data_IF_579207366528
#
_entry.id   IF_579207366528
#
_cell.length_a   1.000
_cell.length_b   1.000
_cell.length_c   1.000
_cell.angle_alpha   90.00
_cell.angle_beta   90.00
_cell.angle_gamma   90.00
#
_symmetry.space_group_name_H-M   'P 1'
#
loop_
_entity.id
_entity.type
_entity.pdbx_description
1 polymer ?
#
# COMPACT_ATOMS: atom_id res chain seq x y z
N UNK A 1 10.61 -5.34 3.49
CA UNK A 1 11.17 -6.06 2.49
C UNK A 1 10.19 -7.33 2.09
N UNK A 2 9.33 -7.00 1.23
CA UNK A 2 8.05 -8.33 1.04
C UNK A 2 9.08 -9.80 0.45
N UNK A 3 8.74 -10.35 1.43
CA UNK A 3 9.05 -11.58 1.46
C UNK A 3 8.14 -12.31 0.24
N UNK A 4 8.61 -12.82 -0.97
CA UNK A 4 7.98 -13.70 -2.11
C UNK A 4 8.53 -14.98 -1.69
N UNK A 5 7.59 -16.02 -1.28
CA UNK A 5 7.70 -17.76 -1.10
C UNK A 5 6.96 -17.63 -2.13
N UNK A 6 7.66 -18.54 -3.31
CA UNK A 6 6.98 -19.02 -4.65
C UNK A 6 6.14 -18.02 -5.54
N UNK A 7 6.33 -16.64 -5.53
CA UNK A 7 5.70 -15.93 -6.13
C UNK A 7 4.10 -15.80 -5.65
N UNK A 8 3.97 -15.93 -3.77
CA UNK A 8 3.31 -15.26 -3.42
C UNK A 8 3.58 -14.28 -2.47
N UNK A 9 2.95 -13.42 -2.28
CA UNK A 9 3.71 -12.57 -1.09
C UNK A 9 2.89 -13.32 -0.05
N UNK A 10 3.65 -12.80 1.30
CA UNK A 10 3.52 -13.34 2.59
C UNK A 10 3.76 -12.32 3.32
N UNK A 11 2.75 -11.07 3.81
CA UNK A 11 3.17 -10.13 5.01
C UNK A 11 2.65 -11.10 6.70
N UNK A 12 4.33 -10.70 7.24
CA UNK A 12 3.79 -11.11 8.66
C UNK A 12 2.71 -10.28 9.24
N UNK A 13 2.38 -10.64 10.57
CA UNK A 13 1.65 -10.23 11.44
C UNK A 13 1.41 -8.50 11.64
N UNK A 14 3.00 -8.19 11.90
CA UNK A 14 3.42 -6.56 11.89
C UNK A 14 3.01 -5.96 10.94
N UNK A 15 3.75 -6.39 9.70
CA UNK A 15 3.27 -5.69 8.64
C UNK A 15 1.86 -5.54 7.75
N UNK A 16 0.82 -6.50 8.60
CA UNK A 16 -0.28 -6.62 8.34
C UNK A 16 -1.23 -5.38 8.82
N UNK A 17 -0.60 -5.12 10.61
CA UNK A 17 -1.06 -4.19 11.33
C UNK A 17 -0.28 -2.76 10.93
N UNK A 18 0.84 -2.62 10.26
CA UNK A 18 0.84 -1.41 9.73
C UNK A 18 0.07 -0.85 8.67
N UNK A 19 0.05 -1.48 7.73
CA UNK A 19 -1.11 -1.09 6.57
C UNK A 19 -2.04 -1.12 6.65
N UNK A 20 -3.24 -2.16 7.91
CA UNK A 20 -4.35 -1.47 8.56
C UNK A 20 -4.28 -0.06 8.98
N UNK A 21 -3.03 0.12 9.70
CA UNK A 21 -3.22 1.50 10.66
C UNK A 21 -2.85 2.54 9.78
N UNK A 22 -2.70 2.78 8.45
CA UNK A 22 -2.61 3.32 7.04
C UNK A 22 -4.21 3.52 6.26
N UNK A 23 -5.25 2.26 6.30
CA UNK A 23 -6.35 2.25 6.01
C UNK A 23 -5.99 1.24 5.47
N UNK A 24 -5.01 0.29 4.88
CA UNK A 24 -4.95 -0.62 3.86
C UNK A 24 -5.20 -1.99 3.81
N UNK A 25 -5.68 -2.56 3.29
CA UNK A 25 -6.23 -4.19 3.70
C UNK A 25 -5.17 -5.13 2.88
N UNK A 26 -4.38 -5.40 3.87
CA UNK A 26 -3.31 -6.24 2.95
C UNK A 26 -3.45 -8.04 3.53
N UNK A 27 -4.63 -7.99 4.35
CA UNK A 27 -4.40 -9.49 5.10
C UNK A 27 -5.16 -10.65 4.09
N UNK A 28 -5.89 -10.13 2.86
CA UNK A 28 -6.33 -10.82 1.93
C UNK A 28 -5.14 -10.66 -0.13
N UNK A 29 -4.00 -10.04 0.13
CA UNK A 29 -3.01 -9.76 -1.15
C UNK A 29 -2.32 -11.28 -0.60
N UNK A 30 -2.01 -11.68 -1.79
CA UNK A 30 -1.46 -13.06 -2.13
C UNK A 30 -0.48 -12.72 -3.30
N UNK A 31 -0.60 -11.84 -4.15
CA UNK A 31 0.46 -11.57 -4.84
C UNK A 31 0.70 -9.84 -5.26
N UNK A 32 1.92 -9.34 -5.94
CA UNK A 32 2.05 -8.05 -6.08
C UNK A 32 1.51 -7.70 -6.73
N UNK A 33 0.39 -7.51 -7.56
CA UNK A 33 -0.48 -7.37 -8.13
C UNK A 33 -1.92 -6.76 -7.69
N UNK A 34 -2.22 -7.80 -7.14
CA UNK A 34 -3.69 -7.50 -5.89
C UNK A 34 -2.76 -6.83 -4.88
N UNK A 35 -1.69 -6.41 -4.40
CA UNK A 35 -0.76 -5.65 -3.70
C UNK A 35 -0.77 -3.93 -4.30
N UNK A 36 -0.50 -4.47 -5.78
CA UNK A 36 -0.44 -2.74 -6.18
C UNK A 36 -1.98 -2.52 -6.36
N UNK A 37 -3.17 -3.19 -6.78
CA UNK A 37 -4.27 -2.75 -6.37
C UNK A 37 -4.88 -2.14 -5.32
N UNK A 38 -4.75 -2.69 -4.39
CA UNK A 38 -4.66 -2.23 -2.70
C UNK A 38 -4.59 -1.22 -2.49
N UNK A 39 -3.02 -0.56 -2.96
CA UNK A 39 -2.40 0.64 -3.07
C UNK A 39 -2.90 1.86 -3.58
N UNK A 40 -3.34 1.28 -4.91
CA UNK A 40 -3.75 2.00 -5.71
C UNK A 40 -5.39 2.61 -5.51
N UNK A 41 -6.08 1.90 -4.98
CA UNK A 41 -7.59 2.07 -4.42
C UNK A 41 -7.65 2.96 -2.85
N UNK A 42 -6.22 2.75 -2.33
CA UNK A 42 -6.11 3.80 -1.53
C UNK A 42 -5.77 5.05 -1.55
N UNK A 43 -5.16 5.53 -2.82
CA UNK A 43 -4.30 6.20 -3.51
C UNK A 43 -5.50 7.21 -3.61
N UNK A 44 -6.76 6.34 -4.88
CA UNK A 44 -7.59 7.11 -5.24
C UNK A 44 -8.81 7.50 -3.98
N UNK A 45 -8.73 6.94 -2.89
CA UNK A 45 -9.58 7.05 -1.81
C UNK A 45 -9.29 8.56 -1.19
N UNK A 46 -7.83 8.74 -1.60
CA UNK A 46 -7.33 9.81 -0.43
C UNK A 46 -6.95 10.75 -1.32
N UNK A 47 -6.86 10.62 -3.10
CA UNK A 47 -7.33 12.02 -3.97
C UNK A 47 -8.36 12.38 -3.85
N UNK A 48 -9.67 12.03 -3.58
CA UNK A 48 -11.16 12.10 -3.53
C UNK A 48 -11.72 12.80 -2.53
N UNK A 49 -10.77 12.41 -1.14
CA UNK A 49 -11.57 12.88 0.30
C UNK A 49 -10.40 13.80 0.48
N UNK A 50 -9.04 13.93 0.24
CA UNK A 50 -7.66 14.67 0.95
C UNK A 50 -7.01 14.39 -0.36
N UNK A 51 -7.38 15.42 -1.30
CA UNK A 51 -6.22 15.54 -2.66
C UNK A 51 -4.86 16.46 -1.63
N UNK A 52 -4.78 17.29 -0.83
CA UNK A 52 -3.72 18.03 -0.40
C UNK A 52 -2.45 16.45 0.48
N UNK A 53 -3.19 15.70 0.67
CA UNK A 53 -2.56 14.62 1.50
C UNK A 53 -1.90 13.82 0.31
N UNK A 54 -2.71 13.53 -0.85
CA UNK A 54 -2.45 12.83 -2.06
C UNK A 54 -1.10 13.55 -2.53
N UNK A 55 -0.96 14.87 -2.62
CA UNK A 55 -0.29 15.50 -3.70
C UNK A 55 1.14 15.75 -2.37
N UNK A 56 1.20 15.22 -1.28
CA UNK A 56 2.27 15.83 -0.15
C UNK A 56 2.65 13.75 -0.65
N UNK A 57 2.05 12.98 -0.02
CA UNK A 57 2.37 11.66 -0.94
C UNK A 57 3.22 11.76 -1.71
N UNK A 58 2.70 12.22 -2.79
CA UNK A 58 3.40 12.21 -4.25
C UNK A 58 4.48 13.02 -4.86
N UNK A 59 4.65 13.75 -3.89
CA UNK A 59 5.98 14.66 -3.22
C UNK A 59 6.75 13.94 -3.01
N UNK A 60 7.00 13.34 -1.70
CA UNK A 60 7.46 12.43 -1.06
C UNK A 60 8.31 11.50 -1.68
N UNK A 61 7.18 10.95 -2.72
CA UNK A 61 7.66 9.21 -3.32
C UNK A 61 8.58 9.84 -4.81
N UNK A 62 8.13 11.10 -5.36
CA UNK A 62 8.97 11.21 -6.35
C UNK A 62 10.19 12.34 -6.01
N UNK A 63 10.51 12.78 -4.87
CA UNK A 63 11.54 13.19 -3.97
C UNK A 63 12.33 12.64 -3.93
N UNK A 64 12.43 10.62 -3.54
CA UNK A 64 13.15 9.86 -2.91
C UNK A 64 14.40 9.69 -4.38
N UNK A 65 15.19 10.29 -4.48
CA UNK A 65 16.09 9.57 -5.83
C UNK A 65 17.24 9.26 -4.57
#
# INVERSE_FOLDING_TARGET
MLRTAQGTLRFTRHEVDEFRSLGIDVSHVRTEDEFADAVRDWLDLIAEERPELFDKITRAIISRD
#
